data_IF_470786166244
#
_entry.id   IF_470786166244
#
_cell.length_a   1.000
_cell.length_b   1.000
_cell.length_c   1.000
_cell.angle_alpha   90.00
_cell.angle_beta   90.00
_cell.angle_gamma   90.00
#
_symmetry.space_group_name_H-M   'P 1'
#
loop_
_entity.id
_entity.type
_entity.pdbx_description
1 polymer ?
#
# COMPACT_ATOMS: atom_id res chain seq x y z
N UNK A 1 -0.98 2.32 -39.11
CA UNK A 1 0.69 1.22 -39.01
C UNK A 1 1.80 1.85 -37.77
N UNK A 2 1.74 3.24 -37.24
CA UNK A 2 2.53 3.77 -36.56
C UNK A 2 2.74 3.52 -35.08
N UNK A 3 1.24 3.25 -34.54
CA UNK A 3 0.89 3.56 -33.02
C UNK A 3 1.30 1.71 -32.16
N UNK A 4 1.59 0.61 -32.65
CA UNK A 4 2.53 -0.65 -32.21
C UNK A 4 3.62 -0.38 -32.18
N UNK A 5 4.75 -0.01 -32.66
CA UNK A 5 6.13 0.18 -32.68
C UNK A 5 6.41 1.66 -31.79
N UNK A 6 5.18 2.23 -31.16
CA UNK A 6 5.82 3.50 -29.90
C UNK A 6 5.78 2.46 -28.77
N UNK A 7 4.43 1.81 -28.63
CA UNK A 7 4.33 1.11 -27.56
C UNK A 7 5.58 0.02 -27.09
N UNK A 8 5.86 -0.68 -28.10
CA UNK A 8 7.08 -1.42 -27.87
C UNK A 8 8.25 -1.04 -27.68
N UNK A 9 8.83 0.47 -28.34
CA UNK A 9 9.86 0.92 -27.83
C UNK A 9 9.66 1.47 -26.32
N UNK A 10 8.98 1.81 -26.28
CA UNK A 10 8.66 2.41 -24.70
C UNK A 10 8.19 1.40 -23.56
N UNK A 11 7.66 -0.14 -23.92
CA UNK A 11 7.83 -1.07 -23.12
C UNK A 11 9.26 -1.41 -23.15
N UNK A 12 10.24 -1.56 -24.62
CA UNK A 12 11.52 -2.07 -24.76
C UNK A 12 12.14 -1.19 -23.50
N UNK A 13 12.35 -0.20 -23.53
CA UNK A 13 13.36 0.83 -22.49
C UNK A 13 12.13 0.78 -21.26
N UNK A 14 11.48 0.73 -20.98
CA UNK A 14 11.03 0.56 -19.87
C UNK A 14 11.45 -1.04 -19.25
N UNK A 15 11.09 -1.82 -19.75
CA UNK A 15 11.45 -3.69 -19.39
C UNK A 15 13.09 -3.49 -19.43
N UNK A 16 13.89 -2.17 -20.33
CA UNK A 16 15.41 -2.70 -20.08
C UNK A 16 16.01 -1.71 -18.61
N UNK A 17 15.46 -0.32 -18.15
CA UNK A 17 15.38 0.09 -17.45
C UNK A 17 14.73 -0.86 -16.04
N UNK A 18 13.73 -1.48 -16.45
CA UNK A 18 13.51 -2.73 -15.27
C UNK A 18 14.60 -3.73 -15.70
N UNK A 19 15.68 -3.92 -16.70
CA UNK A 19 16.13 -5.06 -16.99
C UNK A 19 17.52 -5.00 -15.68
N UNK A 20 18.22 -3.80 -15.65
CA UNK A 20 19.45 -3.06 -14.50
C UNK A 20 18.53 -3.03 -13.39
N UNK A 21 17.26 -2.52 -13.01
CA UNK A 21 16.38 -2.81 -11.93
C UNK A 21 15.97 -4.68 -11.81
N UNK A 22 15.86 -5.36 -12.11
CA UNK A 22 15.19 -6.70 -12.89
C UNK A 22 16.34 -7.53 -12.09
N UNK A 23 17.56 -7.66 -12.26
CA UNK A 23 18.15 -8.32 -11.20
C UNK A 23 17.74 -7.63 -9.70
N UNK A 24 17.59 -6.44 -9.26
CA UNK A 24 17.12 -5.69 -8.30
C UNK A 24 15.62 -6.32 -7.88
N UNK A 25 15.18 -6.06 -8.44
CA UNK A 25 13.38 -6.40 -8.30
C UNK A 25 13.29 -7.85 -8.35
N UNK A 26 14.27 -8.73 -8.81
CA UNK A 26 13.96 -10.49 -8.71
C UNK A 26 15.09 -10.62 -7.25
N UNK A 27 16.17 -10.17 -7.03
CA UNK A 27 16.79 -9.98 -5.72
C UNK A 27 15.34 -9.41 -4.67
N UNK A 28 15.06 -8.22 -4.47
CA UNK A 28 14.27 -8.13 -3.81
C UNK A 28 12.89 -8.95 -3.79
N UNK A 29 12.55 -9.50 -4.63
CA UNK A 29 11.71 -10.66 -4.70
C UNK A 29 11.51 -11.60 -4.00
N UNK A 30 13.27 -12.53 -4.54
CA UNK A 30 13.51 -13.49 -3.57
C UNK A 30 14.07 -13.59 -2.32
N UNK A 31 14.43 -12.39 -1.53
CA UNK A 31 14.07 -11.48 -0.64
C UNK A 31 12.68 -11.74 0.16
N UNK A 32 11.91 -10.88 -0.55
CA UNK A 32 10.46 -10.51 0.27
C UNK A 32 9.86 -12.00 0.52
N UNK A 33 9.91 -13.20 -0.46
CA UNK A 33 8.99 -13.90 -0.29
C UNK A 33 10.45 -15.52 0.40
N UNK A 34 11.86 -15.17 0.33
CA UNK A 34 12.66 -16.23 1.29
C UNK A 34 12.14 -16.03 2.67
N UNK A 35 11.51 -14.92 3.09
CA UNK A 35 11.22 -15.10 4.77
C UNK A 35 9.99 -15.75 4.59
N UNK A 36 10.29 -16.97 5.54
CA UNK A 36 9.18 -17.84 6.08
C UNK A 36 8.53 -17.58 7.34
N UNK A 37 8.95 -15.88 8.56
CA UNK A 37 8.69 -15.13 9.20
C UNK A 37 7.44 -14.10 8.74
N UNK A 38 6.23 -14.38 8.82
CA UNK A 38 5.54 -13.10 8.37
C UNK A 38 6.19 -11.15 8.90
N UNK A 39 6.09 -11.75 9.77
CA UNK A 39 6.81 -10.08 10.26
C UNK A 39 8.05 -9.66 9.69
N UNK A 40 9.20 -10.19 9.57
CA UNK A 40 10.34 -10.16 8.42
C UNK A 40 9.91 -9.49 7.38
N UNK A 41 8.82 -10.71 6.34
CA UNK A 41 8.36 -10.47 5.25
C UNK A 41 7.50 -8.80 5.03
N UNK A 42 7.07 -8.58 6.23
CA UNK A 42 6.70 -7.47 6.42
C UNK A 42 7.18 -6.46 6.40
N UNK A 43 8.97 -6.48 7.17
CA UNK A 43 9.65 -5.01 7.45
C UNK A 43 10.66 -5.05 6.02
N UNK A 44 10.71 -6.30 5.30
CA UNK A 44 11.36 -6.03 4.19
C UNK A 44 10.57 -5.19 2.96
N UNK A 45 9.29 -6.47 3.04
CA UNK A 45 8.17 -5.66 2.16
C UNK A 45 8.48 -3.69 2.07
N UNK A 46 8.20 -3.44 3.31
CA UNK A 46 7.88 -1.72 3.71
C UNK A 46 9.36 -0.91 3.27
N UNK A 47 10.22 -1.79 3.03
CA UNK A 47 11.72 -1.18 3.10
C UNK A 47 11.74 -1.26 1.29
N UNK A 48 11.10 -2.19 0.79
CA UNK A 48 11.27 -2.02 -0.45
C UNK A 48 10.05 -0.71 -1.14
N UNK A 49 9.05 -0.93 -0.73
CA UNK A 49 7.86 -0.31 -1.11
C UNK A 49 7.99 1.40 -0.91
N UNK A 50 8.69 1.44 0.30
CA UNK A 50 9.31 2.82 0.39
C UNK A 50 10.61 3.54 -0.51
N UNK A 51 10.97 3.00 -1.48
CA UNK A 51 12.00 3.21 -2.35
C UNK A 51 11.47 2.93 -3.67
N UNK A 52 9.96 1.87 -3.99
CA UNK A 52 9.97 1.57 -5.33
C UNK A 52 8.92 3.34 -5.35
N UNK A 53 8.15 3.32 -4.09
CA UNK A 53 7.02 4.13 -3.96
C UNK A 53 7.58 5.80 -4.09
N UNK A 54 8.87 6.22 -4.06
CA UNK A 54 9.64 7.30 -4.07
C UNK A 54 9.69 7.10 -5.44
N UNK A 55 10.55 6.27 -6.26
CA UNK A 55 10.73 6.02 -7.41
C UNK A 55 9.18 6.47 -8.67
N UNK A 56 7.99 5.88 -8.45
CA UNK A 56 6.92 6.40 -8.77
C UNK A 56 6.52 7.39 -9.03
N UNK A 57 7.38 8.48 -7.99
CA UNK A 57 7.49 10.01 -8.08
C UNK A 57 8.31 10.88 -9.06
N UNK A 58 9.32 10.15 -8.93
CA UNK A 58 10.69 10.52 -9.63
C UNK A 58 10.71 10.33 -11.25
N UNK A 59 10.65 8.77 -11.48
CA UNK A 59 10.60 8.28 -12.71
C UNK A 59 9.65 9.04 -14.01
N UNK A 60 8.28 8.98 -13.70
CA UNK A 60 7.77 9.85 -14.96
C UNK A 60 8.12 11.03 -15.16
N UNK A 61 8.55 11.89 -14.63
CA UNK A 61 9.61 13.64 -14.89
C UNK A 61 9.96 13.45 -15.97
N UNK A 62 10.89 12.75 -16.48
CA UNK A 62 11.51 12.72 -17.82
C UNK A 62 10.94 12.24 -18.62
N UNK A 63 9.69 11.39 -18.55
CA UNK A 63 8.88 10.89 -19.57
C UNK A 63 7.59 11.88 -19.55
N UNK A 64 7.39 13.03 -19.05
CA UNK A 64 6.41 13.88 -19.20
C UNK A 64 6.31 13.80 -20.74
N UNK A 65 7.25 14.43 -21.46
CA UNK A 65 7.43 14.78 -22.68
C UNK A 65 6.69 13.43 -23.83
N UNK A 66 7.28 12.55 -23.45
CA UNK A 66 7.04 11.58 -24.15
C UNK A 66 5.63 11.00 -24.62
N UNK A 67 4.92 10.96 -22.89
CA UNK A 67 3.41 10.32 -22.55
C UNK A 67 2.49 12.00 -23.34
N UNK A 68 2.82 12.82 -23.31
CA UNK A 68 2.02 13.86 -24.70
C UNK A 68 2.18 13.55 -25.82
N UNK A 69 3.28 12.84 -26.41
CA UNK A 69 3.60 12.34 -27.98
C UNK A 69 2.45 11.26 -28.15
N UNK A 70 2.62 11.02 -26.92
CA UNK A 70 1.63 9.18 -26.64
C UNK A 70 0.14 9.19 -27.14
N UNK A 71 -0.07 10.57 -26.19
CA UNK A 71 -1.44 10.74 -25.82
C UNK A 71 -2.12 11.81 -27.26
N UNK A 72 -1.84 12.22 -28.12
CA UNK A 72 -1.92 12.26 -29.60
C UNK A 72 -2.45 13.80 -29.71
N UNK A 73 -1.73 14.49 -29.87
CA UNK A 73 -2.49 15.97 -30.13
C UNK A 73 -4.40 16.28 -30.04
N UNK A 74 -4.45 16.28 -28.67
CA UNK A 74 -5.27 17.59 -28.58
C UNK A 74 -5.27 18.59 -27.95
N UNK A 75 -4.74 19.71 -28.33
CA UNK A 75 -4.61 20.84 -27.45
C UNK A 75 -5.20 20.92 -26.08
N UNK A 76 -4.60 21.49 -25.23
CA UNK A 76 -4.99 22.47 -24.25
C UNK A 76 -3.94 22.35 -22.98
N UNK A 77 -3.71 23.54 -22.66
CA UNK A 77 -2.65 23.89 -21.51
C UNK A 77 -3.28 23.11 -20.23
N UNK A 78 -3.54 21.53 -20.36
CA UNK A 78 -3.43 20.77 -18.22
C UNK A 78 -2.56 20.53 -18.46
N UNK A 79 -1.89 20.96 -17.09
CA UNK A 79 -0.98 20.22 -16.57
C UNK A 79 -1.20 18.80 -16.22
N UNK A 80 0.00 18.34 -17.07
CA UNK A 80 -0.52 16.87 -16.82
C UNK A 80 -0.49 16.50 -15.63
N UNK A 81 -1.22 16.68 -15.04
CA UNK A 81 -1.70 15.74 -13.02
C UNK A 81 -0.61 14.53 -13.23
N UNK A 82 0.46 14.51 -12.30
CA UNK A 82 1.31 13.64 -12.23
C UNK A 82 0.57 11.97 -11.57
N UNK A 83 -0.58 11.97 -10.79
CA UNK A 83 -1.30 11.10 -10.74
C UNK A 83 -2.04 10.33 -12.15
N UNK A 84 -2.00 10.74 -13.16
CA UNK A 84 -2.44 10.53 -14.47
C UNK A 84 -1.54 10.11 -15.62
N UNK A 85 -0.01 10.15 -14.94
CA UNK A 85 0.82 9.25 -16.17
C UNK A 85 0.93 7.58 -15.91
N UNK A 86 0.95 7.93 -17.39
CA UNK A 86 0.60 6.44 -17.70
C UNK A 86 2.29 5.71 -17.29
N UNK A 87 2.99 5.87 -17.21
CA UNK A 87 4.01 5.59 -16.39
C UNK A 87 4.41 5.64 -15.26
N UNK A 88 3.47 6.07 -14.54
CA UNK A 88 3.38 5.83 -13.04
C UNK A 88 2.49 4.88 -12.91
N UNK A 89 1.02 4.51 -13.57
CA UNK A 89 0.42 3.86 -13.70
C UNK A 89 0.62 2.22 -14.36
N UNK A 90 1.51 1.77 -14.86
CA UNK A 90 2.24 0.56 -15.15
C UNK A 90 3.36 0.43 -14.37
N UNK A 91 4.03 1.21 -13.56
CA UNK A 91 5.12 0.91 -12.55
C UNK A 91 3.67 0.60 -11.66
N UNK A 92 2.52 0.74 -10.96
CA UNK A 92 2.06 0.14 -9.94
C UNK A 92 1.11 -1.16 -10.27
N UNK A 93 0.52 -1.07 -11.48
CA UNK A 93 0.08 -2.37 -12.15
C UNK A 93 1.08 -3.38 -11.86
N UNK A 94 2.49 -3.12 -12.31
CA UNK A 94 3.03 -4.42 -12.18
C UNK A 94 3.77 -4.74 -10.92
N UNK A 95 4.12 -4.07 -9.98
CA UNK A 95 3.81 -3.88 -8.28
C UNK A 95 3.07 -5.00 -8.01
N UNK A 96 1.56 -4.17 -8.71
CA UNK A 96 0.69 -5.06 -7.83
C UNK A 96 0.75 -6.89 -7.96
N UNK A 97 0.60 -6.73 -9.34
CA UNK A 97 0.45 -8.24 -10.13
C UNK A 97 1.38 -8.82 -9.50
N UNK A 98 2.33 -8.63 -9.67
CA UNK A 98 4.06 -9.60 -9.17
C UNK A 98 4.05 -9.83 -7.33
N UNK A 99 4.05 -8.63 -6.83
CA UNK A 99 4.64 -9.07 -5.50
C UNK A 99 3.07 -8.71 -4.44
N UNK A 100 2.35 -8.06 -4.33
CA UNK A 100 1.37 -7.13 -4.19
C UNK A 100 0.21 -8.20 -4.02
N UNK A 101 0.17 -9.00 -4.86
CA UNK A 101 -1.13 -9.65 -4.79
C UNK A 101 -1.02 -11.12 -4.50
N UNK A 102 0.30 -11.83 -4.13
CA UNK A 102 0.37 -12.72 -3.96
C UNK A 102 0.71 -12.76 -2.51
N UNK A 103 1.23 -11.66 -1.65
CA UNK A 103 1.45 -11.25 0.08
C UNK A 103 0.58 -10.81 0.98
N UNK A 104 -0.42 -9.72 0.09
CA UNK A 104 -1.71 -8.96 0.35
C UNK A 104 -2.13 -9.28 1.89
N UNK A 105 -2.52 -10.94 1.73
CA UNK A 105 -3.08 -11.36 3.26
C UNK A 105 -2.14 -11.18 4.52
N UNK A 106 -1.01 -11.80 4.04
CA UNK A 106 0.15 -11.98 4.75
C UNK A 106 0.13 -10.67 5.37
N UNK A 107 0.58 -9.82 4.41
CA UNK A 107 0.97 -8.29 5.12
C UNK A 107 -0.05 -7.49 5.89
N UNK A 108 -1.69 -8.32 5.84
CA UNK A 108 -2.40 -7.30 6.25
C UNK A 108 -2.64 -8.35 7.61
N UNK A 109 -2.70 -9.66 8.06
CA UNK A 109 -2.74 -10.45 8.99
C UNK A 109 -1.78 -10.05 10.02
N UNK A 110 -0.42 -9.76 9.60
CA UNK A 110 0.55 -8.71 10.27
C UNK A 110 0.64 -7.58 10.35
N UNK A 111 -0.32 -6.77 9.59
CA UNK A 111 -0.51 -5.70 10.10
C UNK A 111 -1.32 -5.62 11.24
N UNK A 112 -2.37 -6.01 10.90
CA UNK A 112 -3.61 -6.56 12.72
C UNK A 112 -3.09 -6.78 13.41
N UNK A 113 -2.34 -8.00 13.64
CA UNK A 113 -1.20 -8.19 14.70
C UNK A 113 -0.55 -7.37 15.83
N UNK A 114 0.17 -6.27 14.32
CA UNK A 114 0.63 -5.24 15.14
C UNK A 114 0.20 -4.10 15.54
N UNK A 115 -1.10 -4.01 15.44
CA UNK A 115 -1.81 -3.27 15.68
C UNK A 115 -2.31 -3.50 16.98
N UNK A 116 -3.15 -5.05 17.31
CA UNK A 116 -3.33 -5.71 18.47
C UNK A 116 -2.39 -5.75 19.45
N UNK A 117 -0.85 -5.71 19.35
CA UNK A 117 -0.40 -5.48 20.32
C UNK A 117 0.10 -4.19 20.51
N UNK A 118 0.19 -3.46 19.86
CA UNK A 118 0.05 -2.07 20.44
C UNK A 118 -1.23 -1.58 21.58
N UNK A 119 -2.69 -2.13 21.02
CA UNK A 119 -3.62 -1.76 22.35
C UNK A 119 -3.03 -2.83 23.26
N UNK A 120 -2.05 -3.84 23.55
CA UNK A 120 -1.85 -4.35 25.07
C UNK A 120 -0.29 -3.66 25.43
N UNK A 121 -0.17 -1.92 24.83
CA UNK A 121 1.02 -1.42 25.37
C UNK A 121 2.51 -2.09 24.55
N UNK A 122 2.46 -2.96 23.84
CA UNK A 122 3.51 -2.87 22.78
C UNK A 122 4.23 -1.95 21.85
N UNK A 123 5.00 -1.28 21.77
CA UNK A 123 5.15 -0.24 20.66
C UNK A 123 5.73 -0.74 19.55
N UNK A 124 5.25 -0.37 18.53
CA UNK A 124 5.93 -1.08 17.06
C UNK A 124 5.87 0.46 16.71
N UNK A 125 6.98 -0.01 14.71
CA UNK A 125 6.64 0.41 14.25
C UNK A 125 5.86 1.27 13.34
N UNK A 126 5.05 2.28 13.36
CA UNK A 126 3.79 2.79 12.98
C UNK A 126 3.95 2.65 11.19
N UNK A 127 5.29 2.93 10.90
CA UNK A 127 5.36 2.61 9.28
C UNK A 127 5.16 1.55 8.68
N UNK A 128 5.21 0.02 9.40
CA UNK A 128 4.44 -0.74 8.65
C UNK A 128 3.60 -1.44 8.56
N UNK A 129 2.72 -0.51 9.22
CA UNK A 129 1.09 -0.29 9.17
C UNK A 129 0.56 0.38 8.29
N UNK A 130 1.51 1.77 8.12
CA UNK A 130 0.97 3.16 7.13
C UNK A 130 1.75 2.74 5.43
N UNK A 131 2.92 1.93 5.45
CA UNK A 131 3.06 1.55 4.04
C UNK A 131 2.18 -0.03 3.84
N UNK A 132 1.64 -0.68 4.24
CA UNK A 132 0.66 -1.53 4.23
C UNK A 132 -0.81 -0.83 3.67
N UNK A 133 -1.03 0.31 4.33
CA UNK A 133 -2.73 0.71 3.81
C UNK A 133 -2.23 1.77 2.97
N UNK A 134 -1.37 2.03 2.84
CA UNK A 134 -0.68 2.83 1.45
C UNK A 134 -0.75 1.92 0.18
N UNK A 135 -0.17 1.28 0.12
CA UNK A 135 0.00 -0.11 -0.77
C UNK A 135 -1.69 -0.59 -1.07
N UNK A 136 -2.82 -1.00 -0.32
CA UNK A 136 -3.97 -1.01 -0.57
C UNK A 136 -4.57 0.12 -1.27
N UNK A 137 -4.28 1.58 -0.82
CA UNK A 137 -5.06 2.85 -1.68
C UNK A 137 -4.36 3.25 -2.74
N UNK A 138 -2.99 3.05 -2.67
CA UNK A 138 -2.25 3.08 -4.34
C UNK A 138 -2.19 2.07 -5.34
N UNK A 139 -2.43 0.70 -5.10
CA UNK A 139 -2.41 -0.46 -5.66
C UNK A 139 -4.17 -0.76 -6.37
N UNK A 140 -5.21 0.26 -5.67
CA UNK A 140 -6.33 -0.29 -6.70
C UNK A 140 -6.10 -0.53 -7.93
N UNK A 141 -6.98 -1.23 -8.78
CA UNK A 141 -6.73 -0.92 -9.97
C UNK A 141 -8.01 -0.81 -10.86
N UNK A 142 -9.06 -0.62 -9.66
CA UNK A 142 -10.04 0.13 -10.70
C UNK A 142 -10.31 2.09 -10.60
N UNK A 143 -10.71 1.87 -11.72
CA UNK A 143 -10.57 3.31 -12.18
C UNK A 143 -11.91 4.29 -11.69
N UNK A 144 -12.74 3.40 -11.50
CA UNK A 144 -14.13 4.45 -10.93
C UNK A 144 -13.89 4.39 -9.46
N UNK A 145 -13.06 3.28 -8.77
CA UNK A 145 -13.12 3.54 -7.09
C UNK A 145 -11.97 2.67 -6.79
N UNK A 146 -10.88 3.79 -6.47
CA UNK A 146 -9.53 4.01 -5.93
C UNK A 146 -9.38 3.14 -4.72
N UNK A 147 -9.78 3.65 -3.94
CA UNK A 147 -10.82 3.02 -2.61
C UNK A 147 -11.01 1.19 -2.70
N UNK A 148 -11.55 0.61 -2.76
CA UNK A 148 -12.09 0.03 -2.96
C UNK A 148 -11.74 -1.36 -2.54
N UNK A 149 -10.79 -1.45 -2.82
CA UNK A 149 -9.61 -2.60 -2.55
C UNK A 149 -9.23 -2.38 -0.55
N UNK A 150 -8.79 -0.80 -0.05
CA UNK A 150 -8.61 -0.52 0.98
C UNK A 150 -9.97 -0.99 1.73
N UNK A 151 -11.20 -0.10 1.42
CA UNK A 151 -12.23 -0.89 2.27
C UNK A 151 -13.07 -1.89 2.34
N UNK A 152 -12.62 -2.95 1.56
CA UNK A 152 -13.04 -4.05 1.54
C UNK A 152 -12.34 -5.04 2.13
N UNK A 153 -10.80 -4.83 2.48
CA UNK A 153 -10.19 -5.66 2.86
C UNK A 153 -9.34 -5.12 4.16
N UNK A 154 -8.30 -3.86 3.79
CA UNK A 154 -7.81 -3.38 5.17
C UNK A 154 -8.87 -2.76 6.44
N UNK A 155 -9.78 -1.72 5.70
CA UNK A 155 -10.88 -1.01 6.42
C UNK A 155 -11.30 -2.35 7.12
N UNK A 156 -11.90 -3.41 6.73
CA UNK A 156 -13.02 -4.04 7.15
C UNK A 156 -11.63 -4.77 8.34
N UNK A 157 -11.13 -5.80 7.75
CA UNK A 157 -10.32 -6.39 9.19
C UNK A 157 -9.52 -5.38 10.18
N UNK A 158 -9.56 -4.17 10.15
CA UNK A 158 -9.31 -3.26 11.14
C UNK A 158 -10.50 -2.61 11.90
N UNK A 159 -11.59 -2.66 11.07
CA UNK A 159 -12.65 -2.66 12.54
C UNK A 159 -13.10 -4.09 12.68
N UNK A 160 -13.30 -5.23 12.15
CA UNK A 160 -13.64 -6.32 12.55
C UNK A 160 -12.49 -6.64 14.11
N UNK A 161 -11.44 -6.60 13.46
CA UNK A 161 -10.55 -6.62 14.86
C UNK A 161 -10.42 -6.21 15.80
N UNK A 162 -11.04 -4.62 15.61
CA UNK A 162 -11.69 -3.31 16.65
C UNK A 162 -12.69 -3.78 17.61
N UNK A 163 -13.51 -4.14 16.77
CA UNK A 163 -14.60 -4.79 17.62
C UNK A 163 -14.66 -5.89 18.26
N UNK A 164 -13.95 -6.41 18.07
CA UNK A 164 -13.81 -8.15 18.80
C UNK A 164 -12.98 -7.86 20.06
N UNK A 165 -11.64 -6.88 19.78
CA UNK A 165 -11.03 -6.82 20.73
C UNK A 165 -12.12 -5.51 22.11
N UNK A 166 -12.72 -4.76 22.03
CA UNK A 166 -13.58 -4.15 22.64
C UNK A 166 -14.66 -4.80 23.15
N UNK A 167 -14.61 -5.62 22.52
CA UNK A 167 -16.60 -6.19 22.67
C UNK A 167 -16.16 -7.75 23.79
N UNK A 168 -14.70 -7.87 23.69
CA UNK A 168 -14.30 -8.60 24.85
C UNK A 168 -13.69 -7.78 26.29
N UNK A 169 -13.16 -6.87 25.75
CA UNK A 169 -12.36 -6.09 27.00
C UNK A 169 -13.03 -5.01 27.64
N UNK A 170 -14.54 -4.59 27.15
CA UNK A 170 -15.37 -3.64 27.74
C UNK A 170 -15.63 -4.18 28.80
N UNK A 171 -16.81 -5.80 29.18
CA UNK A 171 -17.27 -6.09 29.71
C UNK A 171 -16.10 -6.53 31.14
N UNK A 172 -14.99 -6.92 30.60
CA UNK A 172 -14.53 -7.41 31.49
C UNK A 172 -13.63 -6.20 32.31
N UNK A 173 -13.77 -5.17 31.85
CA UNK A 173 -13.00 -3.91 32.27
C UNK A 173 -13.90 -3.32 33.52
N UNK A 174 -15.49 -3.09 32.89
CA UNK A 174 -16.59 -2.42 33.49
C UNK A 174 -16.66 -3.41 34.98
N UNK A 175 -16.69 -4.75 34.32
CA UNK A 175 -17.23 -5.94 35.73
C UNK A 175 -16.08 -5.25 36.76
N UNK A 176 -14.81 -5.12 36.54
CA UNK A 176 -13.37 -4.67 37.66
C UNK A 176 -13.73 -3.82 38.05
N UNK A 177 -13.88 -2.54 37.41
CA UNK A 177 -13.41 -1.24 38.06
C UNK A 177 -14.91 -0.21 38.00
N UNK A 178 -16.21 -0.81 37.80
CA UNK A 178 -17.11 -0.08 37.56
C UNK A 178 -17.73 0.77 36.43
N UNK A 179 -19.32 1.50 36.77
CA UNK A 179 -19.57 2.13 35.76
C UNK A 179 -18.46 3.15 35.57
N UNK A 180 -18.08 4.05 37.12
CA UNK A 180 -17.66 5.21 36.56
C UNK A 180 -16.61 5.08 36.13
N UNK A 181 -15.22 4.21 36.18
CA UNK A 181 -14.06 4.14 35.44
C UNK A 181 -14.61 4.00 34.37
N UNK A 182 -15.33 3.07 33.98
CA UNK A 182 -15.75 2.43 32.37
C UNK A 182 -15.56 3.19 31.72
N UNK A 183 -16.65 4.65 32.21
CA UNK A 183 -17.08 5.97 31.48
C UNK A 183 -16.01 6.48 31.22
N UNK A 184 -14.90 6.93 32.08
CA UNK A 184 -13.75 7.79 32.04
C UNK A 184 -12.60 7.08 30.55
N UNK A 185 -12.54 5.37 30.99
CA UNK A 185 -11.92 4.79 29.76
C UNK A 185 -12.07 4.80 28.72
N UNK A 186 -13.70 4.97 28.40
CA UNK A 186 -14.36 4.53 26.85
C UNK A 186 -14.13 6.35 26.45
N UNK A 187 -14.14 7.20 27.19
CA UNK A 187 -13.78 8.77 27.09
C UNK A 187 -12.63 9.05 26.43
N UNK A 188 -11.61 8.16 26.83
CA UNK A 188 -10.20 8.75 27.18
C UNK A 188 -9.55 7.93 25.85
N UNK A 189 -10.32 6.89 25.25
CA UNK A 189 -9.84 6.02 23.98
C UNK A 189 -10.94 6.71 22.68
N UNK A 190 -12.03 7.10 23.17
CA UNK A 190 -12.98 7.81 22.38
C UNK A 190 -11.86 9.26 21.29
N UNK A 191 -10.91 9.30 21.89
CA UNK A 191 -10.09 10.81 21.56
C UNK A 191 -8.71 10.30 20.47
N UNK A 192 -8.53 9.01 20.46
CA UNK A 192 -7.60 8.59 19.73
C UNK A 192 -7.68 7.94 18.36
N UNK A 193 -9.11 7.97 18.44
CA UNK A 193 -9.44 7.30 16.98
C UNK A 193 -10.42 8.31 16.17
N UNK A 194 -10.09 9.63 15.99
CA UNK A 194 -10.70 10.52 15.45
C UNK A 194 -9.95 11.23 13.91
#
# INVERSE_FOLDING_TARGET
MQNNNCREITFSVFICSISSNCCWYLLSWQRVLSHQDDTALLKAYIVEWRKFFTQCDILPKPFCQLEITLMGKQGTNKKTNMEDSIVRKLMLDTWNESIFSNIKSRLQDSAMKLVHAERQGEAFDSQLVIGVRESYVNLCSNPEDKLQIYRDNFEKAYLDSTERFYRTQAPSYLQQNGVQNYMKYVSCNNTYYK
#
